data_IF_879468703068
#
_entry.id   IF_879468703068
#
_cell.length_a   1.000
_cell.length_b   1.000
_cell.length_c   1.000
_cell.angle_alpha   90.00
_cell.angle_beta   90.00
_cell.angle_gamma   90.00
#
_symmetry.space_group_name_H-M   'P 1'
#
loop_
_entity.id
_entity.type
_entity.pdbx_description
1 polymer ?
#
# COMPACT_ATOMS: atom_id res chain seq x y z
N UNK A 1 -6.65 4.32 23.52
CA UNK A 1 -7.14 3.24 22.67
C UNK A 1 -6.72 4.37 21.46
N UNK A 2 -6.14 3.87 19.84
CA UNK A 2 -5.75 4.94 19.08
C UNK A 2 -7.18 5.04 18.34
N UNK A 3 -7.45 6.13 17.70
CA UNK A 3 -8.20 6.89 16.70
C UNK A 3 -7.24 6.96 15.36
N UNK A 4 -8.54 6.75 13.99
CA UNK A 4 -8.23 7.00 13.03
C UNK A 4 -8.27 8.58 12.40
N UNK A 5 -7.22 9.16 11.62
CA UNK A 5 -7.36 10.96 11.95
C UNK A 5 -7.47 10.62 10.52
N UNK A 6 -7.78 11.50 9.70
CA UNK A 6 -7.82 11.60 7.94
C UNK A 6 -7.19 13.56 8.23
N UNK A 7 -6.60 13.73 7.05
CA UNK A 7 -6.14 14.94 6.47
C UNK A 7 -7.12 15.73 6.29
N UNK A 8 -7.65 16.82 6.64
CA UNK A 8 -8.82 17.64 5.42
C UNK A 8 -9.07 17.88 4.19
N UNK A 9 -7.46 17.85 3.94
CA UNK A 9 -6.84 18.70 2.57
C UNK A 9 -6.93 17.56 1.65
N UNK A 10 -6.14 16.47 2.31
CA UNK A 10 -5.92 15.56 1.83
C UNK A 10 -5.85 14.22 1.65
N UNK A 11 -5.89 13.02 1.34
CA UNK A 11 -6.45 11.32 1.28
C UNK A 11 -5.82 10.93 2.60
N UNK A 12 -4.63 11.91 3.21
CA UNK A 12 -3.67 10.86 3.99
C UNK A 12 -4.64 10.67 4.89
N UNK A 13 -4.37 9.17 5.57
CA UNK A 13 -5.42 8.76 7.27
C UNK A 13 -4.36 8.10 8.00
N UNK A 14 -4.12 8.35 9.05
CA UNK A 14 -3.59 7.23 10.27
C UNK A 14 -4.28 7.41 11.20
N UNK A 15 -3.29 6.13 11.72
CA UNK A 15 -4.08 5.65 13.56
C UNK A 15 -2.97 6.45 14.33
N UNK A 16 -3.56 6.92 15.91
CA UNK A 16 -3.03 7.69 16.50
C UNK A 16 -3.90 7.82 18.01
N UNK A 17 -2.92 7.77 18.83
CA UNK A 17 -3.79 8.02 20.73
C UNK A 17 -4.41 9.46 20.30
N UNK A 18 -3.77 10.21 20.23
CA UNK A 18 -4.07 11.69 20.54
C UNK A 18 -4.53 12.27 18.12
N UNK A 19 -5.14 12.96 18.30
CA UNK A 19 -4.64 14.21 17.25
C UNK A 19 -3.12 14.60 17.04
N UNK A 20 -2.77 14.09 15.71
CA UNK A 20 -1.32 14.76 15.40
C UNK A 20 -0.96 16.45 15.54
N UNK A 21 -0.09 16.54 16.04
CA UNK A 21 0.24 18.44 16.44
C UNK A 21 0.42 18.83 14.20
N UNK A 22 0.56 17.66 13.81
CA UNK A 22 1.20 18.21 12.18
C UNK A 22 0.95 16.85 11.10
N UNK A 23 0.02 17.00 10.17
CA UNK A 23 0.16 15.69 9.15
C UNK A 23 1.59 15.80 9.04
N UNK A 24 1.79 14.50 9.03
CA UNK A 24 3.36 13.44 9.00
C UNK A 24 3.53 13.37 7.34
N UNK A 25 2.85 13.05 6.45
CA UNK A 25 3.06 13.23 4.97
C UNK A 25 3.09 14.94 4.39
N UNK A 26 2.58 15.72 4.89
CA UNK A 26 2.46 17.36 4.65
C UNK A 26 2.55 18.04 5.08
N UNK A 27 2.88 17.80 6.43
CA UNK A 27 3.39 18.81 7.42
C UNK A 27 1.74 20.07 8.02
N UNK A 28 0.75 19.62 7.60
CA UNK A 28 -0.30 20.73 7.62
C UNK A 28 -0.68 20.43 8.98
N UNK A 29 -1.01 21.99 9.72
CA UNK A 29 -1.45 21.76 11.18
C UNK A 29 -2.30 21.10 11.74
N UNK A 30 -2.47 20.91 13.03
CA UNK A 30 -3.33 19.79 13.56
C UNK A 30 -4.95 20.42 13.37
N UNK A 31 -5.18 21.64 12.77
CA UNK A 31 -6.16 22.26 12.67
C UNK A 31 -7.15 21.30 11.41
N UNK A 32 -5.82 20.54 10.81
CA UNK A 32 -6.37 20.09 9.20
C UNK A 32 -6.21 18.21 9.21
N UNK A 33 -5.86 17.79 10.77
CA UNK A 33 -6.51 16.74 11.07
C UNK A 33 -7.80 16.46 12.04
N UNK A 34 -8.79 15.76 11.07
CA UNK A 34 -10.14 15.33 11.78
C UNK A 34 -10.05 13.89 12.00
N UNK A 35 -11.22 13.50 12.76
CA UNK A 35 -11.41 12.18 13.34
C UNK A 35 -11.91 11.60 12.29
N UNK A 36 -11.44 10.37 11.72
CA UNK A 36 -12.51 9.24 10.75
C UNK A 36 -13.39 8.69 11.42
N UNK A 37 -14.20 9.24 11.62
CA UNK A 37 -15.14 8.35 12.33
C UNK A 37 -16.65 7.80 11.56
N UNK A 38 -16.55 8.03 9.91
CA UNK A 38 -17.68 7.20 9.37
C UNK A 38 -16.82 5.61 8.99
N UNK A 39 -17.88 4.62 8.11
CA UNK A 39 -17.21 3.33 7.71
C UNK A 39 -17.02 4.04 6.79
N UNK A 40 -16.67 4.67 6.20
CA UNK A 40 -16.41 4.65 4.50
C UNK A 40 -14.99 5.47 4.54
N UNK A 41 -14.52 6.03 5.40
CA UNK A 41 -12.93 6.21 5.80
C UNK A 41 -12.25 4.68 6.45
N UNK A 42 -13.00 4.44 7.47
CA UNK A 42 -12.37 3.00 7.74
C UNK A 42 -12.27 1.89 6.62
N UNK A 43 -13.28 1.81 5.78
CA UNK A 43 -13.08 0.58 4.68
C UNK A 43 -11.83 0.93 4.11
N UNK A 44 -12.03 2.48 3.48
CA UNK A 44 -10.82 3.11 2.54
C UNK A 44 -9.86 2.85 3.40
N UNK A 45 -9.49 3.50 4.82
CA UNK A 45 -7.66 3.14 5.17
C UNK A 45 -7.63 1.47 5.04
N UNK A 46 -8.22 0.49 6.00
CA UNK A 46 -8.20 -0.62 5.68
C UNK A 46 -8.18 -1.31 4.01
N UNK A 47 -8.31 -0.84 3.18
CA UNK A 47 -8.28 -1.20 1.92
C UNK A 47 -6.76 -0.46 1.27
N UNK A 48 -6.38 0.28 1.90
CA UNK A 48 -5.49 0.88 1.45
C UNK A 48 -4.17 0.52 2.16
N UNK A 49 -4.18 0.05 3.25
CA UNK A 49 -3.06 -0.68 3.72
C UNK A 49 -3.41 -1.94 3.39
N UNK A 50 -4.32 -3.26 2.80
CA UNK A 50 -4.39 -4.07 2.34
C UNK A 50 -3.37 -4.03 1.48
N UNK A 51 -3.68 -3.25 0.36
CA UNK A 51 -3.17 -2.62 -1.09
C UNK A 51 -1.70 -2.47 -0.80
N UNK A 52 -1.20 -2.13 0.38
CA UNK A 52 0.08 -1.66 0.85
C UNK A 52 0.95 -3.19 0.83
N UNK A 53 0.24 -3.57 1.76
CA UNK A 53 0.79 -4.94 2.48
C UNK A 53 0.87 -6.19 0.87
N UNK A 54 -0.09 -5.97 -0.05
CA UNK A 54 -0.21 -6.75 -1.15
C UNK A 54 1.12 -6.07 -1.94
N UNK A 55 1.52 -5.43 -2.03
CA UNK A 55 2.56 -4.64 -2.70
C UNK A 55 3.85 -5.16 -2.09
N UNK A 56 4.26 -4.84 -1.24
CA UNK A 56 5.25 -5.48 -0.35
C UNK A 56 5.94 -6.63 -0.47
N UNK A 57 4.36 -7.55 -0.71
CA UNK A 57 4.58 -8.82 -0.40
C UNK A 57 5.06 -9.18 -2.03
N UNK A 58 4.21 -8.44 -3.03
CA UNK A 58 4.55 -8.88 -4.44
C UNK A 58 5.99 -8.34 -4.85
N UNK A 59 6.53 -7.52 -4.09
CA UNK A 59 7.87 -6.98 -4.66
C UNK A 59 8.82 -8.25 -3.64
N UNK A 60 8.45 -8.75 -2.51
CA UNK A 60 9.30 -9.82 -1.83
C UNK A 60 9.40 -10.91 -3.12
N UNK A 61 8.24 -11.57 -4.16
CA UNK A 61 7.97 -12.34 -4.54
C UNK A 61 9.16 -11.91 -5.67
N UNK A 62 9.13 -11.04 -6.60
CA UNK A 62 10.03 -10.36 -7.53
C UNK A 62 11.97 -10.60 -7.12
N UNK A 63 11.48 -9.89 -5.79
CA UNK A 63 13.40 -10.12 -5.53
C UNK A 63 13.75 -11.82 -5.21
N UNK A 64 12.61 -12.40 -4.48
CA UNK A 64 13.09 -13.96 -4.34
C UNK A 64 13.31 -14.64 -6.14
N UNK A 65 12.03 -14.04 -6.96
CA UNK A 65 12.67 -14.81 -8.53
C UNK A 65 13.68 -14.06 -9.30
N UNK A 66 14.63 -13.22 -8.87
CA UNK A 66 15.79 -12.51 -9.24
C UNK A 66 16.94 -13.67 -8.37
N UNK A 67 16.65 -13.69 -7.59
CA UNK A 67 17.93 -14.22 -6.52
C UNK A 67 17.99 -15.62 -7.28
N UNK A 68 16.86 -16.56 -7.53
CA UNK A 68 17.07 -17.60 -7.83
C UNK A 68 17.42 -17.71 -9.58
N UNK A 69 17.12 -16.67 -9.98
CA UNK A 69 17.49 -16.77 -11.44
C UNK A 69 19.44 -16.64 -11.37
N UNK A 70 19.74 -16.22 -10.32
CA UNK A 70 20.80 -16.10 -10.53
C UNK A 70 21.54 -17.62 -10.02
N UNK A 71 20.63 -18.55 -9.76
CA UNK A 71 21.59 -19.64 -9.53
C UNK A 71 20.65 -20.90 -11.04
N UNK A 72 21.73 -20.70 -11.66
CA UNK A 72 21.68 -21.60 -13.17
C UNK A 72 20.70 -22.25 -13.15
N UNK A 73 19.75 -21.39 -13.64
CA UNK A 73 18.03 -21.93 -14.07
C UNK A 73 17.73 -22.67 -15.28
N UNK A 74 17.45 -23.45 -15.50
CA UNK A 74 16.93 -24.18 -17.00
C UNK A 74 15.53 -23.10 -17.40
N UNK A 75 15.23 -23.58 -19.15
CA UNK A 75 14.83 -22.79 -19.42
C UNK A 75 12.81 -22.20 -18.93
N UNK A 76 12.70 -23.30 -18.50
CA UNK A 76 10.76 -23.32 -17.71
C UNK A 76 11.31 -22.67 -16.80
N UNK A 77 12.40 -23.29 -15.96
CA UNK A 77 12.10 -22.22 -14.88
C UNK A 77 12.01 -20.65 -14.67
N UNK A 78 12.89 -20.24 -15.46
CA UNK A 78 12.79 -18.73 -16.23
C UNK A 78 11.57 -18.29 -16.87
N UNK A 79 11.00 -19.06 -17.37
CA UNK A 79 9.85 -18.63 -17.66
C UNK A 79 8.65 -18.58 -16.90
N UNK A 80 8.78 -19.56 -15.37
CA UNK A 80 7.83 -18.99 -14.45
C UNK A 80 8.35 -17.99 -13.76
N UNK A 81 9.54 -17.44 -13.87
CA UNK A 81 10.11 -15.89 -12.90
C UNK A 81 9.15 -15.07 -13.46
N UNK A 82 9.60 -15.09 -14.90
CA UNK A 82 9.01 -14.16 -15.98
C UNK A 82 7.60 -13.79 -16.12
N UNK A 83 6.95 -15.13 -15.98
CA UNK A 83 5.40 -14.85 -15.32
C UNK A 83 5.36 -14.10 -14.54
N UNK A 84 5.49 -14.52 -13.09
CA UNK A 84 5.32 -13.88 -11.89
C UNK A 84 5.76 -12.43 -12.05
N UNK A 85 6.86 -11.71 -12.35
CA UNK A 85 6.95 -10.46 -12.81
C UNK A 85 5.85 -9.81 -13.27
N UNK A 86 5.11 -10.59 -14.61
CA UNK A 86 3.89 -9.89 -15.57
C UNK A 86 2.94 -9.96 -14.24
N UNK A 87 2.10 -11.29 -14.04
CA UNK A 87 1.60 -11.29 -12.85
C UNK A 87 1.27 -9.86 -11.85
N UNK A 88 2.54 -9.94 -11.12
CA UNK A 88 3.10 -9.13 -10.10
C UNK A 88 2.36 -7.55 -10.57
N UNK A 89 3.01 -7.29 -12.02
CA UNK A 89 2.75 -5.97 -12.79
C UNK A 89 1.19 -5.77 -13.02
N UNK A 90 0.69 -6.28 -13.50
CA UNK A 90 -1.00 -6.55 -13.59
C UNK A 90 -1.64 -5.93 -12.52
N UNK A 91 -1.55 -6.68 -11.14
CA UNK A 91 -1.82 -6.65 -9.74
C UNK A 91 -1.51 -5.50 -9.45
N UNK A 92 -0.19 -4.64 -9.72
CA UNK A 92 -0.36 -3.29 -8.92
C UNK A 92 -0.91 -2.43 -10.19
N UNK A 93 -1.00 -2.62 -11.13
CA UNK A 93 -1.94 -1.59 -12.05
C UNK A 93 -3.39 -1.43 -11.14
N UNK A 94 -4.34 -2.90 -11.38
CA UNK A 94 -5.37 -3.25 -11.13
C UNK A 94 -5.20 -2.47 -9.57
N UNK A 95 -4.78 -2.87 -8.84
CA UNK A 95 -4.79 -2.08 -7.26
C UNK A 95 -4.55 -0.45 -7.42
N UNK A 96 -3.77 -0.24 -8.20
CA UNK A 96 -3.69 1.51 -8.32
C UNK A 96 -5.12 2.30 -8.86
N UNK A 97 -5.55 1.70 -9.82
CA UNK A 97 -6.44 2.29 -9.82
C UNK A 97 -7.87 1.86 -9.47
N UNK A 98 -8.48 0.83 -8.46
CA UNK A 98 -9.11 1.02 -7.57
C UNK A 98 -8.83 1.97 -5.70
N UNK A 99 -7.52 2.29 -6.01
CA UNK A 99 -6.85 3.52 -5.11
C UNK A 99 -7.76 5.21 -5.55
N UNK A 100 -7.90 5.12 -6.51
CA UNK A 100 -7.91 6.27 -7.45
C UNK A 100 -9.58 6.67 -7.75
N UNK A 101 -10.18 5.13 -7.75
CA UNK A 101 -12.02 5.61 -7.57
C UNK A 101 -12.61 5.76 -6.13
#
# INVERSE_FOLDING_TARGET
>A
MKKLWKCSEYNYMMEYIGAPDNCPQYGLSRKKMIEANDQKDSDRYFTNEMNQKWATLSDEIIQLSKERSNINLDRSEVAVFQKAEEIRYMIDKMSKAEMVG
#
